data_IF_579473418306
#
_entry.id   IF_579473418306
#
_cell.length_a   1.000
_cell.length_b   1.000
_cell.length_c   1.000
_cell.angle_alpha   90.00
_cell.angle_beta   90.00
_cell.angle_gamma   90.00
#
_symmetry.space_group_name_H-M   'P 1'
#
loop_
_entity.id
_entity.type
_entity.pdbx_description
1 polymer ?
#
# COMPACT_ATOMS: atom_id res chain seq x y z
N UNK A 1 7.64 20.50 -3.75
CA UNK A 1 7.69 18.82 -2.88
C UNK A 1 8.01 17.77 -3.61
N UNK A 2 8.83 16.88 -2.43
CA UNK A 2 9.30 15.92 -3.84
C UNK A 2 8.33 14.62 -3.46
N UNK A 3 8.09 14.05 -4.29
CA UNK A 3 6.57 13.14 -4.92
C UNK A 3 6.93 12.64 -3.58
N UNK A 4 5.53 11.84 -3.07
CA UNK A 4 5.31 10.67 -2.15
C UNK A 4 5.71 9.72 -2.53
N UNK A 5 6.41 8.09 -1.69
CA UNK A 5 6.39 6.83 -2.16
C UNK A 5 5.73 5.95 -1.10
N UNK A 6 4.70 5.33 -2.52
CA UNK A 6 4.01 4.51 -1.28
C UNK A 6 4.75 2.65 -1.56
N UNK A 7 4.98 2.25 -0.33
CA UNK A 7 5.08 0.98 0.09
C UNK A 7 3.77 -0.08 -0.22
N UNK A 8 4.12 -1.17 -1.05
CA UNK A 8 2.82 -1.87 -1.12
C UNK A 8 3.08 -3.07 -0.33
N UNK A 9 2.46 -3.10 0.88
CA UNK A 9 2.37 -4.08 1.74
C UNK A 9 1.17 -5.06 1.30
N UNK A 10 0.26 -5.08 0.16
CA UNK A 10 -0.57 -5.72 -0.26
C UNK A 10 0.12 -6.57 -1.07
N UNK A 11 1.36 -6.27 -1.72
CA UNK A 11 1.86 -7.63 -2.30
C UNK A 11 2.99 -8.43 -1.21
N UNK A 12 2.61 -8.30 -0.50
CA UNK A 12 3.16 -9.48 0.81
C UNK A 12 2.77 -10.72 0.39
N UNK A 13 3.49 -11.42 0.34
CA UNK A 13 3.47 -12.94 0.36
C UNK A 13 2.53 -13.55 1.18
N UNK A 14 2.61 -12.43 2.43
CA UNK A 14 1.62 -13.23 3.82
C UNK A 14 0.30 -12.52 3.86
N UNK A 15 0.03 -11.78 3.12
CA UNK A 15 -1.00 -11.34 2.70
C UNK A 15 -2.07 -12.24 1.79
N UNK A 16 -0.86 -12.88 1.17
CA UNK A 16 -1.30 -13.93 -0.79
C UNK A 16 -1.98 -15.17 0.53
N UNK A 17 -1.43 -15.41 1.26
CA UNK A 17 -1.79 -16.65 2.15
C UNK A 17 -2.83 -16.41 3.13
N UNK A 18 -2.94 -15.37 3.78
CA UNK A 18 -3.68 -14.78 5.19
C UNK A 18 -4.73 -13.40 4.29
N UNK A 19 -5.22 -13.43 3.27
CA UNK A 19 -6.13 -12.41 2.79
C UNK A 19 -6.64 -11.83 3.34
N UNK A 20 -6.96 -10.35 3.18
CA UNK A 20 -7.57 -9.66 4.32
C UNK A 20 -9.22 -8.77 3.84
N UNK A 21 -9.74 -9.85 3.29
CA UNK A 21 -11.18 -9.81 2.73
C UNK A 21 -10.42 -9.37 0.85
N UNK A 22 -9.54 -9.92 0.46
CA UNK A 22 -9.32 -9.29 -0.53
C UNK A 22 -8.22 -10.55 -1.27
N UNK A 23 -8.48 -10.84 -2.25
CA UNK A 23 -8.31 -12.07 -2.86
C UNK A 23 -7.66 -11.38 -4.22
N UNK A 24 -5.72 -11.26 -4.11
CA UNK A 24 -5.56 -10.77 -5.11
C UNK A 24 -5.24 -11.58 -6.68
N UNK A 25 -5.82 -11.52 -7.46
CA UNK A 25 -5.17 -12.21 -8.97
C UNK A 25 -4.61 -11.31 -9.53
N UNK A 26 -3.93 -11.63 -10.81
CA UNK A 26 -2.98 -10.92 -11.49
C UNK A 26 -4.24 -9.51 -12.07
N UNK A 27 -5.45 -10.00 -12.32
CA UNK A 27 -6.07 -8.78 -12.61
C UNK A 27 -5.99 -7.73 -11.88
N UNK A 28 -6.39 -7.71 -10.19
CA UNK A 28 -6.40 -7.34 -9.24
C UNK A 28 -4.86 -6.63 -8.95
N UNK A 29 -4.08 -7.23 -9.31
CA UNK A 29 -2.32 -7.04 -9.27
C UNK A 29 -2.55 -5.91 -10.34
N UNK A 30 -2.32 -6.01 -11.58
CA UNK A 30 -2.71 -5.02 -12.30
C UNK A 30 -3.39 -3.72 -12.55
N UNK A 31 -4.12 -4.22 -12.36
CA UNK A 31 -5.76 -2.59 -11.61
C UNK A 31 -5.00 -1.60 -10.54
N UNK A 32 -3.70 -2.53 -9.69
CA UNK A 32 -3.45 -1.58 -8.65
C UNK A 32 -2.52 -0.78 -9.33
N UNK A 33 -1.41 -1.55 -10.21
CA UNK A 33 0.11 -0.59 -10.85
C UNK A 33 -0.67 0.17 -12.09
N UNK A 34 -1.71 0.33 -12.73
CA UNK A 34 -2.47 0.50 -13.66
C UNK A 34 -3.08 1.99 -12.54
N UNK A 35 -4.21 1.92 -11.57
CA UNK A 35 -3.98 2.99 -11.22
C UNK A 35 -2.90 3.89 -9.92
N UNK A 36 -2.04 3.31 -9.38
CA UNK A 36 -0.76 3.99 -9.49
C UNK A 36 0.08 4.55 -10.48
N UNK A 37 -0.20 4.33 -11.44
CA UNK A 37 0.22 4.97 -12.78
C UNK A 37 -0.10 5.95 -13.30
N UNK A 38 -1.70 5.98 -13.80
CA UNK A 38 -2.32 7.37 -13.77
C UNK A 38 -2.81 7.87 -12.60
N UNK A 39 -2.44 7.88 -11.19
CA UNK A 39 -2.85 9.41 -10.45
C UNK A 39 -1.17 9.26 -10.00
N UNK A 40 -0.02 9.23 -10.58
CA UNK A 40 1.49 9.64 -10.44
C UNK A 40 1.77 9.05 -9.15
N UNK A 41 1.35 8.09 -8.67
CA UNK A 41 2.04 7.37 -7.35
C UNK A 41 2.59 6.53 -6.95
N UNK A 42 3.91 7.04 -6.76
CA UNK A 42 5.06 6.51 -7.19
C UNK A 42 5.36 5.20 -6.32
N UNK A 43 6.05 4.04 -6.34
CA UNK A 43 6.02 3.15 -5.69
C UNK A 43 7.16 2.22 -5.17
N UNK A 44 7.46 1.61 -4.19
CA UNK A 44 8.20 1.12 -3.66
C UNK A 44 7.85 -0.81 -3.56
N UNK A 45 8.24 -1.48 -4.17
CA UNK A 45 8.07 -3.26 -3.75
C UNK A 45 9.08 -3.33 -3.09
N UNK A 46 9.39 -4.16 -2.48
CA UNK A 46 9.92 -5.60 -1.42
C UNK A 46 10.83 -6.23 -2.45
N UNK A 47 11.92 -6.58 -2.56
CA UNK A 47 12.75 -6.97 -3.59
C UNK A 47 12.45 -8.96 -3.04
N UNK A 48 11.85 -9.08 -1.87
CA UNK A 48 11.15 -10.53 -1.55
C UNK A 48 10.05 -10.65 -2.43
N UNK A 49 9.12 -9.41 -1.94
CA UNK A 49 7.78 -9.49 -2.54
C UNK A 49 7.82 -9.86 -4.33
N UNK A 50 8.40 -8.62 -4.88
CA UNK A 50 9.12 -9.00 -6.29
C UNK A 50 8.89 -10.72 -6.80
N UNK A 51 9.76 -11.15 -6.25
CA UNK A 51 10.66 -12.46 -6.22
C UNK A 51 9.51 -13.63 -6.05
N UNK A 52 9.23 -13.12 -4.80
CA UNK A 52 8.09 -14.55 -4.77
C UNK A 52 6.48 -14.64 -4.96
N UNK A 53 6.13 -13.14 -5.04
CA UNK A 53 4.85 -12.97 -5.24
C UNK A 53 4.61 -13.82 -6.62
N UNK A 54 3.76 -15.00 -7.01
CA UNK A 54 3.59 -15.25 -8.47
C UNK A 54 3.04 -14.16 -9.68
N UNK A 55 2.38 -13.58 -9.52
CA UNK A 55 1.71 -12.51 -10.49
C UNK A 55 3.26 -11.91 -10.54
N UNK A 56 4.07 -11.28 -9.54
CA UNK A 56 4.98 -10.39 -9.63
C UNK A 56 5.96 -11.10 -10.62
N UNK A 57 6.18 -12.30 -10.59
CA UNK A 57 6.98 -13.68 -11.41
C UNK A 57 6.16 -13.51 -13.13
N UNK A 58 4.88 -13.98 -12.98
CA UNK A 58 4.33 -14.29 -14.24
C UNK A 58 4.29 -12.72 -15.18
N UNK A 59 4.47 -11.49 -14.09
CA UNK A 59 4.24 -10.27 -14.84
C UNK A 59 5.79 -9.47 -15.49
N UNK A 60 7.07 -10.22 -14.57
CA UNK A 60 8.20 -10.16 -15.05
C UNK A 60 8.55 -10.87 -16.54
N UNK A 61 7.99 -12.41 -16.22
CA UNK A 61 8.32 -13.05 -17.46
C UNK A 61 7.67 -13.19 -18.36
N UNK A 62 6.60 -12.38 -18.69
CA UNK A 62 5.49 -11.95 -19.61
C UNK A 62 5.33 -10.63 -19.32
N UNK A 63 5.84 -10.08 -19.92
CA UNK A 63 5.97 -7.99 -19.91
C UNK A 63 4.99 -7.69 -20.56
N UNK A 64 4.17 -8.59 -21.49
CA UNK A 64 2.84 -8.59 -22.63
C UNK A 64 1.32 -8.92 -21.71
N UNK A 65 1.63 -9.33 -20.30
CA UNK A 65 0.42 -9.64 -19.13
C UNK A 65 0.30 -8.46 -18.08
N UNK A 66 1.27 -7.54 -18.22
CA UNK A 66 1.26 -6.80 -17.31
C UNK A 66 2.12 -5.77 -16.98
N UNK A 67 1.40 -4.21 -16.93
CA UNK A 67 2.62 -2.97 -16.80
C UNK A 67 3.77 -2.97 -15.99
N UNK A 68 4.03 -3.97 -15.13
CA UNK A 68 4.95 -4.39 -14.01
C UNK A 68 6.54 -4.03 -14.49
N UNK A 69 6.94 -4.52 -15.51
CA UNK A 69 8.52 -4.07 -15.83
C UNK A 69 8.68 -3.22 -16.22
N UNK A 70 7.63 -2.32 -16.84
CA UNK A 70 8.13 -1.30 -17.85
C UNK A 70 8.06 -0.39 -17.11
N UNK A 71 7.13 -0.21 -15.40
CA UNK A 71 7.01 0.71 -14.38
C UNK A 71 8.51 0.57 -13.92
N UNK A 72 8.61 -0.63 -13.65
CA UNK A 72 10.32 -0.97 -12.93
C UNK A 72 11.41 -0.04 -13.97
N UNK A 73 11.31 -0.06 -15.23
CA UNK A 73 12.13 0.26 -15.99
C UNK A 73 12.25 1.79 -16.12
N UNK A 74 11.18 2.32 -15.91
CA UNK A 74 10.68 4.11 -15.93
C UNK A 74 11.14 4.53 -15.01
N UNK A 75 11.34 3.55 -13.66
CA UNK A 75 11.74 3.97 -12.50
C UNK A 75 10.58 4.77 -11.22
N UNK A 76 9.74 4.03 -12.01
CA UNK A 76 8.19 4.66 -11.00
C UNK A 76 7.47 3.63 -10.23
N UNK A 77 8.32 2.32 -10.30
CA UNK A 77 8.17 1.11 -8.96
C UNK A 77 10.01 1.01 -8.91
N UNK A 78 10.32 1.52 -7.76
CA UNK A 78 11.58 1.44 -7.21
C UNK A 78 11.73 -0.10 -6.90
N UNK A 79 12.53 -0.71 -6.22
CA UNK A 79 13.01 -1.90 -5.94
C UNK A 79 13.79 -1.61 -4.35
N UNK A 80 12.73 -1.64 -3.76
CA UNK A 80 13.54 -1.48 -2.09
C UNK A 80 14.19 -3.09 -1.63
N UNK A 81 16.04 -3.07 -1.78
CA UNK A 81 16.47 -4.26 -1.54
C UNK A 81 17.62 -4.66 -0.67
N UNK A 82 17.87 -5.79 -0.11
CA UNK A 82 18.53 -5.95 0.71
C UNK A 82 19.98 -6.02 0.13
N UNK A 83 20.31 -5.87 -1.00
CA UNK A 83 21.65 -6.21 -1.35
C UNK A 83 22.12 -5.42 -2.44
N UNK A 84 20.56 -4.49 -2.82
CA UNK A 84 21.13 -4.50 -4.58
C UNK A 84 21.39 -4.96 -6.15
N UNK A 85 20.88 -6.44 -5.67
CA UNK A 85 20.64 -7.28 -6.53
C UNK A 85 19.38 -8.33 -6.00
N UNK A 86 18.57 -8.11 -7.01
CA UNK A 86 17.31 -9.68 -7.39
C UNK A 86 18.16 -10.99 -7.24
N UNK A 87 19.16 -11.36 -7.93
CA UNK A 87 19.98 -12.72 -7.62
C UNK A 87 20.59 -12.58 -6.32
N UNK A 88 21.08 -12.05 -5.97
CA UNK A 88 22.17 -12.03 -4.27
C UNK A 88 21.13 -12.33 -3.47
N UNK A 89 19.78 -11.32 -3.37
CA UNK A 89 18.77 -11.60 -2.59
C UNK A 89 18.02 -13.37 -2.56
N UNK A 90 18.11 -13.60 -3.96
CA UNK A 90 16.99 -14.88 -4.07
C UNK A 90 18.40 -16.19 -3.43
N UNK A 91 19.82 -16.02 -4.05
CA UNK A 91 20.89 -17.06 -2.95
C UNK A 91 21.32 -16.81 -1.71
N UNK A 92 21.44 -15.70 -0.85
CA UNK A 92 21.43 -15.18 -0.18
C UNK A 92 19.98 -16.21 0.87
N UNK A 93 19.10 -15.15 0.66
CA UNK A 93 17.93 -15.90 1.62
C UNK A 93 17.54 -17.16 1.23
N UNK A 94 18.00 -17.90 0.21
CA UNK A 94 17.68 -19.31 0.63
C UNK A 94 18.73 -19.91 1.05
N UNK A 95 20.05 -19.64 0.96
CA UNK A 95 20.85 -19.94 1.85
C UNK A 95 20.73 -20.11 3.64
N UNK A 96 20.46 -18.91 3.93
CA UNK A 96 19.66 -18.76 4.89
C UNK A 96 18.96 -19.06 5.73
N UNK A 97 18.42 -20.25 4.76
CA UNK A 97 16.99 -21.42 5.29
C UNK A 97 15.83 -20.92 5.06
N UNK A 98 15.83 -19.62 4.25
CA UNK A 98 14.49 -19.17 4.27
C UNK A 98 13.25 -19.41 3.19
N UNK A 99 12.24 -20.55 3.47
CA UNK A 99 11.62 -21.20 2.88
C UNK A 99 11.46 -20.75 1.62
N UNK A 100 10.46 -19.36 1.43
CA UNK A 100 10.04 -19.02 0.32
C UNK A 100 10.85 -19.00 -0.82
N UNK A 101 12.16 -18.46 -0.61
CA UNK A 101 13.61 -18.33 -1.55
C UNK A 101 14.08 -19.86 -1.60
N UNK A 102 13.74 -21.12 -0.53
CA UNK A 102 13.97 -22.31 -1.25
C UNK A 102 13.13 -22.79 -2.44
N UNK A 103 12.05 -22.53 -1.85
CA UNK A 103 10.96 -22.87 -3.21
C UNK A 103 10.71 -22.53 -4.23
N UNK A 104 11.31 -21.17 -4.06
CA UNK A 104 11.63 -20.51 -5.53
C UNK A 104 12.74 -21.44 -6.58
N UNK A 105 13.96 -21.63 -5.59
CA UNK A 105 15.17 -21.83 -6.45
C UNK A 105 14.67 -23.19 -7.33
N UNK A 106 13.96 -24.04 -6.39
CA UNK A 106 13.02 -25.67 -6.59
C UNK A 106 12.38 -25.53 -7.65
N UNK A 107 11.67 -24.16 -8.21
CA UNK A 107 10.38 -24.11 -9.15
C UNK A 107 10.90 -24.44 -10.50
N UNK A 108 10.08 -24.59 -11.19
CA UNK A 108 9.82 -24.65 -13.03
C UNK A 108 10.54 -23.30 -13.40
N UNK A 109 10.32 -22.32 -12.93
CA UNK A 109 10.31 -20.93 -13.21
C UNK A 109 11.55 -20.30 -13.19
N UNK A 110 12.24 -21.25 -12.07
CA UNK A 110 13.52 -20.25 -11.79
C UNK A 110 14.64 -20.14 -12.93
N UNK A 111 14.89 -21.27 -13.72
CA UNK A 111 16.14 -21.79 -14.92
C UNK A 111 15.61 -20.17 -15.71
N UNK A 112 14.45 -19.71 -15.98
CA UNK A 112 13.94 -18.83 -17.07
C UNK A 112 13.77 -17.19 -15.98
N UNK A 113 13.33 -17.08 -14.75
CA UNK A 113 13.80 -15.97 -14.05
C UNK A 113 14.97 -15.79 -13.69
N UNK A 114 15.85 -16.42 -13.93
CA UNK A 114 17.26 -16.28 -13.16
C UNK A 114 18.12 -15.82 -14.61
N UNK A 115 17.96 -16.45 -15.76
CA UNK A 115 17.94 -15.47 -17.08
C UNK A 115 17.83 -14.38 -17.55
N UNK A 116 16.23 -14.33 -17.01
CA UNK A 116 15.82 -12.45 -17.36
C UNK A 116 16.38 -11.71 -16.29
N UNK A 117 16.64 -12.21 -15.13
CA UNK A 117 17.28 -11.23 -14.16
C UNK A 117 18.76 -10.97 -14.64
N UNK A 118 19.67 -12.12 -15.05
CA UNK A 118 20.91 -11.28 -15.38
C UNK A 118 21.23 -10.55 -16.47
N UNK A 119 20.18 -10.32 -17.22
CA UNK A 119 19.92 -9.69 -18.07
C UNK A 119 19.41 -8.03 -17.62
N UNK A 120 18.47 -8.28 -16.69
CA UNK A 120 17.83 -7.10 -16.45
C UNK A 120 18.38 -6.17 -15.67
N UNK A 121 18.96 -6.82 -14.54
CA UNK A 121 19.48 -6.69 -13.61
C UNK A 121 20.80 -4.78 -13.87
N UNK A 122 21.50 -5.20 -14.42
CA UNK A 122 22.89 -4.15 -14.84
C UNK A 122 21.74 -2.53 -15.22
N UNK A 123 20.65 -3.30 -16.28
CA UNK A 123 20.03 -1.72 -16.74
C UNK A 123 19.11 -1.05 -15.36
N UNK A 124 18.98 -1.79 -14.27
CA UNK A 124 18.28 -1.14 -13.04
C UNK A 124 19.35 -0.36 -12.44
N UNK A 125 20.29 -1.25 -12.27
CA UNK A 125 21.65 -0.52 -11.83
C UNK A 125 21.85 0.71 -12.32
N UNK A 126 21.92 0.95 -13.37
CA UNK A 126 21.94 2.03 -13.96
C UNK A 126 21.33 3.01 -14.33
N UNK A 127 19.89 2.81 -13.55
CA UNK A 127 19.13 3.87 -13.52
C UNK A 127 19.05 4.03 -11.94
N UNK A 128 19.55 3.73 -10.86
CA UNK A 128 19.40 3.48 -9.78
C UNK A 128 17.89 3.52 -9.69
N UNK A 129 17.38 2.39 -9.34
CA UNK A 129 16.05 1.61 -9.38
C UNK A 129 16.27 1.21 -8.04
N UNK A 130 17.04 0.56 -7.19
CA UNK A 130 17.44 -0.15 -6.22
C UNK A 130 17.71 1.13 -5.06
N UNK A 131 16.43 0.95 -4.52
CA UNK A 131 16.60 1.41 -2.83
C UNK A 131 16.56 0.76 -1.58
N UNK A 132 17.91 1.54 -0.85
CA UNK A 132 18.13 0.48 0.34
C UNK A 132 17.01 0.08 1.25
N UNK A 133 17.42 -0.86 1.46
CA UNK A 133 17.07 -1.73 2.69
C UNK A 133 16.42 -1.11 4.34
N UNK A 134 15.40 -0.71 4.75
CA UNK A 134 15.79 0.11 6.19
C UNK A 134 17.14 -0.32 7.07
N UNK A 135 17.59 0.75 7.56
CA UNK A 135 18.50 0.52 8.55
C UNK A 135 18.28 0.34 9.49
N UNK A 136 17.10 0.06 10.16
CA UNK A 136 16.59 -0.10 11.16
C UNK A 136 16.23 -2.07 11.25
N UNK A 137 16.11 -2.81 12.61
CA UNK A 137 16.31 -4.11 12.37
C UNK A 137 14.45 -4.38 12.46
N UNK A 138 14.12 -4.81 11.04
CA UNK A 138 12.63 -4.75 10.67
C UNK A 138 11.96 -6.07 12.37
N UNK A 139 12.26 -7.42 12.63
CA UNK A 139 11.83 -8.08 13.08
C UNK A 139 11.84 -7.35 14.27
N UNK A 140 12.37 -6.92 15.10
CA UNK A 140 12.40 -6.31 16.38
C UNK A 140 11.31 -4.71 16.34
N UNK A 141 11.64 -3.95 15.50
CA UNK A 141 10.46 -3.17 15.06
C UNK A 141 9.00 -3.79 15.18
N UNK A 142 9.05 -4.86 14.07
CA UNK A 142 7.67 -5.55 14.05
C UNK A 142 6.99 -6.41 15.66
N UNK A 143 8.11 -6.54 16.24
CA UNK A 143 7.36 -7.23 17.51
C UNK A 143 7.46 -6.04 18.53
N UNK A 144 7.64 -5.16 18.71
CA UNK A 144 7.92 -3.23 18.75
C UNK A 144 6.16 -2.95 18.76
N UNK A 145 5.90 -3.18 16.90
CA UNK A 145 4.38 -2.98 16.84
C UNK A 145 3.44 -3.77 17.16
N UNK A 146 3.66 -5.10 17.23
CA UNK A 146 2.23 -6.35 17.00
C UNK A 146 2.19 -6.23 18.85
N UNK A 147 3.20 -5.76 19.65
CA UNK A 147 3.26 -6.02 21.32
C UNK A 147 2.23 -4.67 21.79
N UNK A 148 1.96 -3.64 20.61
CA UNK A 148 0.77 -2.46 20.90
C UNK A 148 -0.47 -3.08 21.20
N UNK A 149 -0.56 -3.75 20.29
CA UNK A 149 -2.10 -4.72 20.12
C UNK A 149 -2.51 -5.56 21.63
N UNK A 150 -1.61 -6.42 22.24
CA UNK A 150 -1.51 -7.07 23.43
C UNK A 150 -2.59 -6.35 24.43
N UNK A 151 -2.23 -5.30 24.84
CA UNK A 151 -3.28 -4.75 25.69
C UNK A 151 -5.31 -4.72 25.16
N UNK A 152 -5.32 -4.52 23.67
CA UNK A 152 -6.70 -4.28 23.06
C UNK A 152 -7.41 -5.33 23.60
N UNK A 153 -8.80 -5.52 23.74
CA UNK A 153 -9.53 -6.67 23.22
C UNK A 153 -9.80 -6.74 21.84
N UNK A 154 -9.99 -7.93 21.44
CA UNK A 154 -10.15 -8.60 20.15
C UNK A 154 -11.38 -7.57 19.30
N UNK A 155 -12.32 -7.35 19.88
CA UNK A 155 -13.57 -6.18 19.27
C UNK A 155 -12.70 -5.13 19.10
N UNK A 156 -12.13 -4.66 20.15
CA UNK A 156 -11.41 -3.30 19.26
C UNK A 156 -10.66 -3.33 18.35
N UNK A 157 -10.11 -4.45 17.68
CA UNK A 157 -9.33 -4.71 16.80
C UNK A 157 -10.36 -5.51 16.10
N UNK A 158 -11.49 -5.28 15.75
CA UNK A 158 -12.32 -5.90 14.68
C UNK A 158 -12.32 -7.22 14.43
N UNK A 159 -12.07 -7.62 15.08
CA UNK A 159 -11.77 -9.43 15.20
C UNK A 159 -13.20 -10.36 15.26
N UNK A 160 -13.63 -11.62 14.59
CA UNK A 160 -15.14 -11.33 14.90
C UNK A 160 -15.06 -13.05 15.19
N UNK A 161 -13.75 -13.83 15.01
CA UNK A 161 -13.76 -15.25 15.06
C UNK A 161 -12.98 -15.67 16.16
N UNK A 162 -11.90 -14.59 16.98
CA UNK A 162 -10.86 -15.19 17.32
C UNK A 162 -11.75 -14.32 18.98
N UNK A 163 -11.43 -15.12 19.79
CA UNK A 163 -11.96 -14.40 21.39
C UNK A 163 -10.74 -14.17 21.78
N UNK A 164 -10.71 -13.16 23.44
CA UNK A 164 -9.87 -13.01 24.24
C UNK A 164 -9.04 -13.77 24.76
N UNK A 165 -9.38 -14.95 24.81
CA UNK A 165 -8.77 -16.01 25.58
C UNK A 165 -7.41 -16.93 24.74
N UNK A 166 -8.22 -17.33 23.38
CA UNK A 166 -7.29 -17.38 22.12
C UNK A 166 -6.31 -16.65 22.22
N UNK A 167 -6.70 -14.94 21.82
CA UNK A 167 -5.90 -13.89 22.07
C UNK A 167 -4.70 -14.19 22.47
N UNK A 168 -4.63 -14.44 23.85
CA UNK A 168 -3.88 -13.90 24.68
C UNK A 168 -3.00 -15.11 24.66
N UNK A 169 -3.60 -16.44 24.92
CA UNK A 169 -2.84 -17.97 24.58
C UNK A 169 -2.01 -17.39 23.76
N UNK A 170 -2.29 -17.21 22.69
CA UNK A 170 -1.24 -16.95 21.09
C UNK A 170 -0.09 -15.81 21.58
N UNK A 171 -0.74 -14.97 22.08
CA UNK A 171 0.46 -13.85 22.57
C UNK A 171 1.62 -14.64 23.84
N UNK A 172 1.08 -14.78 24.35
CA UNK A 172 1.92 -15.89 25.97
C UNK A 172 2.59 -16.31 25.03
N UNK A 173 2.05 -17.65 23.79
CA UNK A 173 3.14 -18.61 22.92
C UNK A 173 4.25 -17.60 22.56
N UNK A 174 3.76 -16.51 21.74
CA UNK A 174 4.65 -15.72 20.85
C UNK A 174 5.88 -15.34 21.90
N UNK A 175 5.41 -14.86 22.69
CA UNK A 175 6.57 -14.27 24.02
C UNK A 175 7.28 -15.05 24.71
N UNK A 176 7.14 -16.27 24.64
CA UNK A 176 7.69 -17.45 25.23
C UNK A 176 8.82 -17.63 24.16
N UNK A 177 8.26 -17.70 22.73
CA UNK A 177 9.53 -18.27 21.50
C UNK A 177 10.27 -17.11 20.54
N UNK A 178 9.96 -15.90 21.39
CA UNK A 178 10.51 -14.62 20.64
C UNK A 178 11.34 -13.65 22.05
N UNK A 179 11.64 -14.59 23.17
CA UNK A 179 12.47 -14.07 24.08
C UNK A 179 13.70 -13.65 24.06
N UNK A 180 14.47 -15.07 23.50
CA UNK A 180 15.62 -14.83 23.21
C UNK A 180 16.60 -14.59 21.69
N UNK A 181 15.66 -14.53 20.68
CA UNK A 181 16.02 -14.75 19.31
C UNK A 181 15.09 -12.93 18.75
N UNK A 182 15.42 -12.50 18.26
CA UNK A 182 14.53 -11.29 17.28
C UNK A 182 14.17 -11.88 15.93
N UNK A 183 14.95 -12.53 15.58
CA UNK A 183 14.93 -13.10 13.95
C UNK A 183 13.91 -13.97 13.62
N UNK A 184 13.37 -13.47 12.38
CA UNK A 184 11.90 -13.92 11.91
C UNK A 184 10.80 -14.17 12.48
N UNK A 185 11.10 -12.85 13.67
CA UNK A 185 9.57 -12.55 14.36
C UNK A 185 8.29 -13.09 14.05
N UNK A 186 7.95 -12.88 12.96
CA UNK A 186 6.49 -12.55 12.65
C UNK A 186 6.11 -14.31 11.75
N UNK A 187 7.20 -14.96 11.70
CA UNK A 187 6.93 -16.71 11.58
C UNK A 187 6.55 -17.41 12.78
N UNK A 188 7.50 -16.97 13.90
CA UNK A 188 7.08 -16.86 15.31
C UNK A 188 6.05 -16.91 15.69
N UNK A 189 5.48 -15.55 15.05
CA UNK A 189 4.27 -15.30 15.38
C UNK A 189 2.67 -16.39 14.71
N UNK A 190 3.11 -16.71 13.69
CA UNK A 190 2.29 -17.09 12.80
C UNK A 190 2.24 -18.68 13.14
N UNK A 191 3.52 -19.32 13.69
CA UNK A 191 3.44 -20.82 14.39
C UNK A 191 2.73 -20.93 15.42
N UNK A 192 2.41 -19.77 16.71
CA UNK A 192 2.05 -19.55 17.72
C UNK A 192 0.25 -19.81 17.36
N UNK A 193 0.41 -19.11 16.21
CA UNK A 193 -1.43 -19.21 15.68
C UNK A 193 -1.41 -20.56 15.62
N UNK A 194 -0.92 -21.42 14.83
CA UNK A 194 -1.23 -22.29 14.09
C UNK A 194 -0.97 -23.28 15.74
N UNK A 195 0.00 -23.08 16.60
CA UNK A 195 0.11 -24.51 17.56
C UNK A 195 -1.29 -24.02 18.05
N UNK A 196 -2.07 -22.86 18.87
CA UNK A 196 -3.22 -22.99 19.98
C UNK A 196 -4.44 -22.94 19.27
N UNK A 197 -4.80 -22.45 17.54
CA UNK A 197 -5.80 -22.77 16.71
C UNK A 197 -6.04 -23.36 15.71
N UNK A 198 -4.87 -24.29 15.52
CA UNK A 198 -4.88 -25.03 14.49
C UNK A 198 -5.53 -26.39 14.39
N UNK A 199 -6.16 -26.92 15.11
CA UNK A 199 -7.31 -27.53 15.32
C UNK A 199 -8.41 -27.33 15.90
N UNK A 200 -8.61 -26.31 15.72
CA UNK A 200 -10.27 -25.46 16.09
C UNK A 200 -10.92 -25.98 14.63
N UNK A 201 -12.20 -26.44 15.20
CA UNK A 201 -13.42 -26.35 13.70
C UNK A 201 -13.09 -24.81 12.84
N UNK A 202 -12.64 -23.53 13.67
CA UNK A 202 -12.99 -22.70 12.59
C UNK A 202 -11.52 -22.29 12.74
N UNK A 203 -10.64 -22.44 12.46
CA UNK A 203 -9.04 -22.26 12.68
C UNK A 203 -8.33 -21.66 11.46
N UNK A 204 -9.26 -21.52 10.23
CA UNK A 204 -8.66 -20.85 9.09
C UNK A 204 -9.27 -19.31 9.57
N UNK A 205 -10.18 -19.53 9.88
CA UNK A 205 -10.82 -17.75 10.35
C UNK A 205 -10.19 -17.22 10.93
N UNK A 206 -9.92 -17.75 12.40
CA UNK A 206 -9.31 -17.56 13.60
C UNK A 206 -8.19 -17.28 13.28
N UNK A 207 -6.82 -17.61 12.76
CA UNK A 207 -5.97 -17.23 12.19
C UNK A 207 -5.59 -16.29 11.16
N UNK A 208 -6.60 -16.52 9.89
CA UNK A 208 -6.22 -15.68 9.48
C UNK A 208 -6.95 -13.85 9.69
N UNK A 209 -7.31 -13.77 10.70
CA UNK A 209 -7.57 -12.73 11.70
C UNK A 209 -6.04 -12.35 12.31
N UNK A 210 -5.83 -13.12 12.68
CA UNK A 210 -4.91 -12.91 13.74
C UNK A 210 -3.49 -12.70 12.86
N UNK A 211 -3.00 -13.10 11.92
CA UNK A 211 -2.19 -12.96 10.80
C UNK A 211 -2.55 -11.67 10.11
N UNK A 212 -3.88 -11.27 10.03
CA UNK A 212 -4.37 -9.83 9.16
C UNK A 212 -3.60 -8.46 10.31
N UNK A 213 -3.74 -8.52 11.21
CA UNK A 213 -3.07 -8.11 11.82
C UNK A 213 -1.57 -7.50 12.46
N UNK A 214 -0.74 -9.11 12.35
CA UNK A 214 0.77 -9.21 12.25
C UNK A 214 1.41 -8.48 10.95
N UNK A 215 0.27 -9.05 10.05
CA UNK A 215 0.77 -8.16 8.58
C UNK A 215 0.34 -6.83 8.55
N UNK A 216 -0.63 -6.02 8.88
CA UNK A 216 -0.98 -4.69 9.67
C UNK A 216 0.33 -3.86 10.15
N UNK A 217 0.65 -4.87 11.07
CA UNK A 217 1.53 -4.57 12.08
C UNK A 217 3.31 -4.41 11.30
N UNK A 218 3.13 -5.09 10.78
CA UNK A 218 4.52 -4.93 9.86
C UNK A 218 5.03 -4.21 8.98
N UNK A 219 3.60 -3.88 8.43
CA UNK A 219 3.37 -2.51 7.30
C UNK A 219 3.68 -1.49 7.78
N UNK A 220 3.38 -1.12 9.11
CA UNK A 220 3.58 -0.33 9.87
C UNK A 220 4.53 -0.01 10.56
N UNK A 221 5.37 -1.13 10.63
CA UNK A 221 7.01 -0.85 10.94
C UNK A 221 7.90 -0.72 9.92
N UNK A 222 7.57 -1.06 8.72
CA UNK A 222 7.89 0.01 7.85
C UNK A 222 7.56 1.57 7.49
N UNK A 223 6.81 2.07 7.63
CA UNK A 223 6.05 3.05 7.56
C UNK A 223 6.95 4.01 8.76
N UNK A 224 6.81 3.23 9.77
CA UNK A 224 8.65 4.11 9.99
C UNK A 224 8.91 3.89 10.42
N UNK A 225 9.88 2.81 9.71
CA UNK A 225 11.33 2.88 9.61
C UNK A 225 11.94 3.33 8.56
N UNK A 226 10.77 3.57 7.26
CA UNK A 226 11.15 4.37 5.45
C UNK A 226 11.10 5.69 6.20
N UNK A 227 9.90 5.68 6.83
CA UNK A 227 10.15 7.78 7.39
C UNK A 227 10.73 8.09 7.90
N UNK A 228 11.39 7.63 8.75
CA UNK A 228 12.43 8.06 9.28
C UNK A 228 13.84 8.10 8.70
N UNK A 229 14.00 7.18 7.55
CA UNK A 229 15.06 7.14 6.88
C UNK A 229 14.98 7.86 5.31
N UNK A 230 14.01 8.08 5.31
CA UNK A 230 13.89 9.09 4.19
C UNK A 230 13.37 10.44 4.30
N UNK A 231 13.17 11.06 5.18
CA UNK A 231 13.25 12.28 5.74
C UNK A 231 12.44 13.01 4.99
N UNK A 232 13.43 13.53 3.97
CA UNK A 232 12.68 14.21 2.56
C UNK A 232 11.64 14.20 1.85
N UNK A 233 11.35 13.05 1.68
CA UNK A 233 9.98 12.45 1.53
C UNK A 233 8.62 12.36 2.29
N UNK A 234 7.46 12.11 1.81
CA UNK A 234 6.27 11.45 2.39
C UNK A 234 6.43 10.09 1.97
N UNK A 235 6.28 9.34 3.09
CA UNK A 235 6.35 7.64 2.78
C UNK A 235 4.23 7.52 3.06
N UNK A 236 3.50 6.97 2.27
CA UNK A 236 3.04 6.14 2.39
C UNK A 236 3.10 4.52 2.43
N UNK A 237 1.98 4.14 3.12
CA UNK A 237 1.91 2.33 3.31
C UNK A 237 0.51 1.73 2.96
N UNK A 238 0.47 1.07 2.07
CA UNK A 238 -0.83 0.70 1.85
C UNK A 238 -0.56 -0.86 3.05
N UNK A 239 -1.74 -0.86 3.28
CA UNK A 239 -2.17 -2.05 4.52
C UNK A 239 -3.48 -1.79 4.66
N UNK A 240 -4.07 -3.09 5.77
CA UNK A 240 -5.32 -3.20 6.22
C UNK A 240 -5.21 -2.16 7.22
N UNK A 241 -6.79 -1.61 7.43
CA UNK A 241 -6.89 -0.41 8.43
C UNK A 241 -7.71 -1.18 9.67
N UNK A 242 -6.88 -1.31 11.08
CA UNK A 242 -7.75 -1.75 12.39
C UNK A 242 -7.54 -0.27 13.34
N UNK A 243 -8.21 -0.25 14.48
CA UNK A 243 -8.11 0.86 15.48
C UNK A 243 -6.71 -0.12 16.45
N UNK A 244 -5.93 -0.95 16.09
CA UNK A 244 -4.59 -1.61 16.53
C UNK A 244 -3.63 -0.16 16.59
N UNK A 245 -3.75 0.54 15.49
CA UNK A 245 -2.79 1.70 15.14
C UNK A 245 -3.60 3.01 14.54
N UNK A 246 -4.62 3.06 14.94
CA UNK A 246 -5.34 4.39 14.75
C UNK A 246 -4.55 5.98 15.28
N UNK A 247 -3.62 5.55 16.60
CA UNK A 247 -3.17 6.56 16.93
C UNK A 247 -1.67 6.64 16.13
N UNK A 248 -1.14 5.82 15.74
CA UNK A 248 -0.27 6.57 14.86
C UNK A 248 -0.41 6.80 13.63
N UNK A 249 -1.72 7.01 12.79
CA UNK A 249 -2.38 7.74 11.79
C UNK A 249 -2.45 9.30 12.22
N UNK A 250 -2.70 9.46 13.60
CA UNK A 250 -3.29 10.63 14.46
C UNK A 250 -4.64 11.11 13.91
N UNK A 251 -5.74 9.92 13.54
CA UNK A 251 -6.68 10.03 13.34
C UNK A 251 -7.87 10.17 14.42
N UNK A 252 -8.10 11.58 14.10
CA UNK A 252 -9.51 11.65 15.67
C UNK A 252 -10.71 10.59 15.17
N UNK A 253 -11.83 10.74 15.69
CA UNK A 253 -12.64 9.81 15.08
C UNK A 253 -13.34 10.43 14.24
N UNK A 254 -13.72 9.74 13.05
CA UNK A 254 -14.69 10.16 12.06
C UNK A 254 -16.08 10.35 12.61
N UNK A 255 -16.32 11.71 12.59
CA UNK A 255 -16.90 12.47 13.49
C UNK A 255 -18.90 12.24 12.60
N UNK A 256 -18.56 12.50 11.12
CA UNK A 256 -19.69 12.57 10.37
C UNK A 256 -18.87 11.82 9.11
N UNK A 257 -19.63 11.08 7.96
CA UNK A 257 -19.05 10.77 7.01
C UNK A 257 -19.89 11.31 6.08
N UNK A 258 -19.35 12.05 4.71
CA UNK A 258 -20.30 12.87 3.41
C UNK A 258 -20.27 12.27 2.27
N UNK A 259 -20.92 11.81 1.71
CA UNK A 259 -21.23 11.40 0.20
C UNK A 259 -20.97 12.47 -0.65
N UNK A 260 -19.59 12.73 -1.43
CA UNK A 260 -18.92 14.02 -2.26
C UNK A 260 -19.08 13.61 -3.73
N UNK A 261 -19.88 14.08 -4.82
CA UNK A 261 -19.20 13.57 -5.72
C UNK A 261 -18.30 14.84 -6.16
N UNK A 262 -17.10 14.05 -6.87
CA UNK A 262 -16.16 14.66 -7.46
C UNK A 262 -16.06 14.08 -8.67
N UNK A 263 -16.03 15.15 -9.73
CA UNK A 263 -15.52 14.90 -10.64
C UNK A 263 -14.09 14.10 -11.50
N UNK A 264 -14.18 13.38 -11.62
CA UNK A 264 -12.64 12.17 -11.75
C UNK A 264 -12.79 11.67 -13.62
N UNK A 265 -11.42 11.35 -13.91
CA UNK A 265 -11.20 10.98 -14.98
C UNK A 265 -11.87 9.86 -15.17
N UNK A 266 -12.00 9.53 -16.82
CA UNK A 266 -12.88 8.25 -17.13
C UNK A 266 -11.32 7.61 -17.64
N UNK A 267 -11.04 6.64 -17.36
CA UNK A 267 -10.00 5.15 -17.71
C UNK A 267 -10.17 4.66 -19.04
N UNK A 268 -9.48 4.64 -20.08
CA UNK A 268 -10.06 3.84 -21.31
C UNK A 268 -10.21 2.44 -21.28
N UNK A 269 -11.46 1.87 -21.54
CA UNK A 269 -11.52 0.38 -21.69
C UNK A 269 -10.61 -0.56 -21.98
N UNK A 270 -9.68 -0.24 -22.81
CA UNK A 270 -8.97 -0.99 -23.12
C UNK A 270 -7.52 -0.41 -23.00
N UNK A 271 -6.56 -0.91 -21.77
CA UNK A 271 -5.02 -0.44 -21.87
C UNK A 271 -4.58 -1.21 -22.66
N UNK A 272 -3.29 -1.27 -23.65
CA UNK A 272 -2.68 -2.24 -23.47
C UNK A 272 -1.11 -2.65 -23.32
N UNK A 273 -1.03 -3.66 -22.21
CA UNK A 273 0.00 -3.98 -21.97
C UNK A 273 1.24 -4.70 -22.91
N UNK A 274 0.91 -4.91 -24.43
CA UNK A 274 1.84 -5.53 -25.07
C UNK A 274 2.85 -3.88 -25.87
N UNK A 275 2.55 -3.16 -25.19
CA UNK A 275 3.11 -1.57 -25.25
C UNK A 275 3.67 -1.04 -24.47
N UNK A 276 5.21 -1.61 -23.81
CA UNK A 276 5.66 -1.47 -22.64
C UNK A 276 6.11 0.06 -23.24
N UNK A 277 6.12 0.83 -23.92
CA UNK A 277 6.54 2.01 -23.80
C UNK A 277 5.65 3.31 -23.87
N UNK A 278 4.00 3.05 -23.97
CA UNK A 278 3.23 3.85 -23.53
C UNK A 278 3.22 3.66 -21.67
N UNK A 279 3.50 2.75 -21.23
CA UNK A 279 3.52 3.01 -19.85
C UNK A 279 4.68 3.77 -18.95
N UNK A 280 5.57 3.37 -20.14
CA UNK A 280 6.96 4.20 -19.67
C UNK A 280 6.82 6.33 -19.55
N UNK A 281 6.51 6.33 -20.78
CA UNK A 281 5.59 7.41 -21.02
C UNK A 281 4.42 8.36 -20.65
N UNK A 282 3.78 7.85 -19.82
CA UNK A 282 3.00 7.67 -18.72
C UNK A 282 3.55 8.29 -17.20
N UNK A 283 4.61 7.70 -17.26
CA UNK A 283 5.16 7.71 -15.43
C UNK A 283 6.36 8.66 -15.64
N UNK A 284 6.81 9.15 -17.29
CA UNK A 284 7.52 10.28 -17.84
C UNK A 284 8.05 11.35 -17.49
N UNK A 285 8.34 11.71 -16.37
CA UNK A 285 7.85 13.87 -15.96
C UNK A 285 8.25 14.62 -17.40
N UNK A 286 8.83 14.49 -18.16
CA UNK A 286 9.19 14.75 -19.86
C UNK A 286 8.34 14.43 -20.67
N UNK A 287 7.43 13.95 -20.66
CA UNK A 287 6.03 13.56 -21.61
C UNK A 287 5.29 14.29 -21.33
N UNK A 288 4.30 14.42 -22.51
CA UNK A 288 3.34 15.07 -22.87
C UNK A 288 2.02 14.72 -21.88
N UNK A 289 1.47 13.41 -21.70
CA UNK A 289 0.55 12.88 -20.77
C UNK A 289 0.95 13.36 -19.13
N UNK A 290 2.47 12.95 -18.65
CA UNK A 290 2.65 13.24 -17.97
C UNK A 290 2.30 14.90 -17.14
N UNK A 291 2.86 15.73 -18.26
CA UNK A 291 2.79 16.76 -17.82
C UNK A 291 1.01 17.01 -17.39
N UNK A 292 0.25 16.84 -18.24
CA UNK A 292 -1.19 16.67 -18.27
C UNK A 292 -1.50 15.87 -17.02
N UNK A 293 -1.48 14.90 -16.12
CA UNK A 293 -1.25 14.17 -15.26
C UNK A 293 -1.13 15.08 -14.00
N UNK A 294 -0.07 15.75 -13.90
CA UNK A 294 0.52 16.35 -13.03
C UNK A 294 0.01 17.63 -12.43
N UNK A 295 -0.98 18.67 -13.74
CA UNK A 295 -2.21 19.27 -13.75
C UNK A 295 -3.41 18.96 -13.06
N UNK A 296 -3.57 17.49 -13.63
CA UNK A 296 -4.51 16.81 -12.36
C UNK A 296 -4.55 16.89 -11.05
N UNK A 297 -3.38 16.83 -10.98
CA UNK A 297 -2.74 16.51 -9.52
C UNK A 297 -2.41 17.37 -8.82
N UNK A 298 -1.90 18.49 -9.28
CA UNK A 298 -1.91 19.72 -8.46
C UNK A 298 -3.60 20.46 -8.03
N UNK A 299 -4.67 20.29 -9.36
CA UNK A 299 -5.48 21.26 -8.85
C UNK A 299 -6.64 20.18 -8.50
N UNK A 300 -6.02 18.75 -8.03
CA UNK A 300 -7.11 17.73 -7.05
C UNK A 300 -6.60 18.42 -5.56
N UNK A 301 -5.04 18.07 -5.43
CA UNK A 301 -4.73 18.26 -3.98
C UNK A 301 -5.20 19.57 -3.71
N UNK A 302 -5.49 21.25 -4.77
CA UNK A 302 -5.95 22.24 -4.76
C UNK A 302 -7.34 22.28 -4.21
N UNK A 303 -7.53 20.92 -4.62
CA UNK A 303 -9.36 21.05 -4.85
C UNK A 303 -9.73 20.44 -2.96
N UNK A 304 -8.91 19.51 -2.66
CA UNK A 304 -8.73 19.30 -0.96
C UNK A 304 -8.74 19.74 0.01
N UNK A 305 -7.38 20.77 -0.35
CA UNK A 305 -6.97 21.94 0.25
C UNK A 305 -8.00 22.92 0.47
N UNK A 306 -8.78 23.28 -0.65
CA UNK A 306 -10.18 24.00 -0.64
C UNK A 306 -9.77 25.38 -1.18
N UNK A 307 -8.67 25.69 -2.29
CA UNK A 307 -8.25 26.39 -3.06
C UNK A 307 -8.53 26.23 -4.60
N UNK A 308 -9.02 24.97 -4.90
CA UNK A 308 -9.66 25.15 -6.27
C UNK A 308 -11.14 24.68 -5.98
N UNK A 309 -12.03 25.06 -7.19
CA UNK A 309 -13.56 24.68 -7.16
C UNK A 309 -13.71 23.13 -8.07
N UNK A 310 -15.09 23.01 -8.12
CA UNK A 310 -15.37 21.90 -8.90
C UNK A 310 -15.23 21.91 -10.36
N UNK A 311 -15.67 23.10 -10.88
CA UNK A 311 -15.56 23.39 -12.02
C UNK A 311 -14.08 23.02 -12.81
N UNK A 312 -12.97 23.33 -11.82
CA UNK A 312 -11.67 23.51 -12.62
C UNK A 312 -11.34 22.34 -12.82
N UNK A 313 -11.83 21.14 -11.56
CA UNK A 313 -11.42 19.80 -11.41
C UNK A 313 -11.90 19.11 -12.38
N UNK A 314 -13.14 19.88 -12.94
CA UNK A 314 -13.95 19.21 -14.37
C UNK A 314 -13.16 19.18 -15.52
N UNK A 315 -12.82 20.78 -15.95
CA UNK A 315 -11.95 20.89 -16.89
C UNK A 315 -10.60 20.30 -16.77
N UNK A 316 -10.05 20.16 -15.18
CA UNK A 316 -8.74 19.38 -15.83
C UNK A 316 -8.83 17.92 -15.83
N UNK A 317 -9.89 16.90 -14.92
CA UNK A 317 -10.29 15.93 -15.27
C UNK A 317 -10.41 15.08 -16.93
N UNK A 318 -11.37 16.68 -18.12
CA UNK A 318 -11.67 16.37 -18.93
C UNK A 318 -10.33 16.44 -19.65
N UNK A 319 -9.31 17.97 -19.47
CA UNK A 319 -8.05 17.00 -20.41
C UNK A 319 -7.30 16.15 -20.58
N UNK A 320 -7.09 15.32 -19.00
CA UNK A 320 -6.84 14.42 -18.54
C UNK A 320 -7.13 13.07 -19.03
N UNK A 321 -8.49 12.99 -19.08
CA UNK A 321 -9.09 11.74 -19.46
C UNK A 321 -8.87 11.63 -21.40
N UNK A 322 -9.10 12.48 -21.55
CA UNK A 322 -8.27 13.19 -23.51
C UNK A 322 -7.19 12.46 -23.98
N UNK A 323 -6.46 13.12 -23.01
CA UNK A 323 -5.12 12.78 -23.18
C UNK A 323 -4.72 11.38 -23.08
N UNK A 324 -5.60 10.67 -21.99
CA UNK A 324 -5.30 9.07 -21.94
C UNK A 324 -5.55 8.21 -23.26
N UNK A 325 -7.32 8.40 -23.34
CA UNK A 325 -7.89 8.02 -24.85
C UNK A 325 -6.49 8.07 -25.80
N UNK A 326 -6.19 9.43 -26.10
CA UNK A 326 -5.59 9.46 -27.08
C UNK A 326 -3.94 8.61 -27.00
N UNK A 327 -3.48 8.48 -25.62
CA UNK A 327 -2.19 8.27 -25.28
C UNK A 327 -2.35 6.85 -25.54
N UNK A 328 -3.48 5.61 -25.06
CA UNK A 328 -3.65 4.04 -25.43
C UNK A 328 -4.35 4.09 -26.79
N UNK A 329 -4.46 5.03 -27.87
CA UNK A 329 -4.81 4.71 -28.85
C UNK A 329 -6.40 4.40 -29.02
N UNK A 330 -7.20 4.69 -27.85
CA UNK A 330 -8.40 4.46 -27.97
C UNK A 330 -9.67 5.20 -28.50
N UNK A 331 -10.32 4.67 -29.17
CA UNK A 331 -11.95 4.83 -30.02
C UNK A 331 -12.93 6.00 -29.45
N UNK A 332 -12.21 6.01 -27.74
CA UNK A 332 -13.22 6.91 -26.94
C UNK A 332 -12.62 8.30 -27.41
N UNK A 333 -13.40 8.91 -28.36
CA UNK A 333 -12.94 10.35 -28.74
C UNK A 333 -13.20 11.47 -27.42
N UNK A 334 -14.32 11.23 -27.00
CA UNK A 334 -14.35 12.51 -26.15
C UNK A 334 -14.20 12.56 -24.90
N UNK A 335 -13.45 11.78 -23.72
CA UNK A 335 -13.01 11.55 -22.96
C UNK A 335 -14.25 12.36 -21.47
N UNK A 336 -14.72 11.18 -21.56
CA UNK A 336 -16.03 11.56 -20.62
C UNK A 336 -15.56 11.79 -18.68
N UNK A 337 -16.24 12.27 -18.08
CA UNK A 337 -16.14 12.49 -16.88
C UNK A 337 -17.23 11.81 -15.88
N UNK A 338 -16.69 10.77 -15.42
CA UNK A 338 -17.38 10.08 -14.16
C UNK A 338 -17.20 10.37 -12.81
N UNK A 339 -18.48 10.79 -12.19
CA UNK A 339 -18.76 11.25 -10.61
C UNK A 339 -18.46 9.80 -10.32
N UNK A 340 -17.84 10.40 -9.46
CA UNK A 340 -17.12 8.99 -8.01
C UNK A 340 -17.73 9.72 -7.20
N UNK A 341 -18.43 8.66 -6.60
CA UNK A 341 -19.25 9.20 -4.88
C UNK A 341 -17.93 8.66 -4.58
N UNK A 342 -17.65 9.18 -3.26
CA UNK A 342 -16.54 9.47 -2.53
C UNK A 342 -16.85 9.82 -1.28
N UNK A 343 -16.59 8.82 -0.15
CA UNK A 343 -17.10 8.82 1.43
C UNK A 343 -15.88 9.78 1.89
N UNK A 344 -16.22 11.34 2.81
CA UNK A 344 -15.29 11.57 2.88
C UNK A 344 -15.64 11.40 4.88
N UNK A 345 -14.55 10.80 5.35
CA UNK A 345 -14.96 10.76 6.88
C UNK A 345 -14.12 12.24 7.86
N UNK A 346 -14.80 13.02 8.64
CA UNK A 346 -13.84 14.05 8.77
C UNK A 346 -13.78 14.02 10.46
N UNK A 347 -12.70 14.01 10.51
CA UNK A 347 -11.46 13.72 12.03
C UNK A 347 -11.83 15.26 12.58
N UNK A 348 -12.17 15.12 13.37
CA UNK A 348 -11.70 15.99 14.53
C UNK A 348 -10.19 15.96 15.35
N UNK A 349 -9.56 16.65 14.60
CA UNK A 349 -7.90 16.53 15.79
C UNK A 349 -8.14 17.72 16.35
N UNK A 350 -8.01 17.30 17.77
CA UNK A 350 -7.18 17.67 18.96
C UNK A 350 -6.29 19.03 18.74
N UNK A 351 -7.07 19.93 19.90
CA UNK A 351 -5.83 21.56 19.40
C UNK A 351 -4.32 21.66 19.40
N UNK A 352 -3.70 21.26 18.31
CA UNK A 352 -2.41 21.62 18.22
C UNK A 352 -2.27 23.02 17.87
N UNK A 353 -1.06 24.02 18.60
CA UNK A 353 -0.99 25.15 18.28
C UNK A 353 -1.44 25.67 17.12
N UNK A 354 -1.73 26.58 16.70
CA UNK A 354 -2.54 27.15 15.55
C UNK A 354 -3.82 26.73 14.95
N UNK A 355 -5.00 25.88 15.38
CA UNK A 355 -6.27 25.71 15.00
C UNK A 355 -6.59 24.84 15.00
N UNK A 356 -7.82 24.46 14.83
CA UNK A 356 -8.22 22.88 14.24
C UNK A 356 -8.29 22.57 12.79
N UNK A 357 -7.31 21.60 12.47
CA UNK A 357 -6.54 21.05 11.67
C UNK A 357 -7.79 19.74 11.64
N UNK A 358 -8.79 19.71 9.71
CA UNK A 358 -9.20 18.67 10.02
C UNK A 358 -8.51 17.83 9.46
N UNK A 359 -8.95 16.60 9.24
CA UNK A 359 -8.37 15.54 8.37
C UNK A 359 -9.52 14.94 7.79
N UNK A 360 -9.09 14.71 6.79
CA UNK A 360 -10.51 13.70 5.50
C UNK A 360 -9.55 12.70 5.21
N UNK A 361 -10.71 11.44 5.55
CA UNK A 361 -10.62 10.09 4.97
C UNK A 361 -11.50 10.06 3.53
N UNK A 362 -10.69 10.24 2.91
CA UNK A 362 -11.06 9.81 1.27
C UNK A 362 -11.71 8.37 1.32
N UNK A 363 -12.75 7.99 0.78
CA UNK A 363 -13.06 6.76 0.65
C UNK A 363 -13.34 6.81 -1.25
N UNK A 364 -12.32 6.25 -1.64
CA UNK A 364 -12.73 5.78 -3.73
C UNK A 364 -13.08 4.70 -3.58
N UNK A 365 -14.65 4.94 -3.97
CA UNK A 365 -15.49 4.22 -4.78
C UNK A 365 -15.53 3.45 -5.85
N UNK A 366 -14.45 3.49 -6.29
CA UNK A 366 -14.68 3.54 -7.83
C UNK A 366 -15.04 1.99 -8.20
N UNK A 367 -15.78 2.19 -9.34
CA UNK A 367 -16.63 0.77 -9.58
C UNK A 367 -15.62 0.54 -10.89
N UNK A 368 -14.47 -0.14 -10.37
CA UNK A 368 -14.28 -1.54 -11.94
C UNK A 368 -12.25 -1.47 -11.31
N UNK A 369 -11.91 -1.14 -10.64
CA UNK A 369 -10.01 -1.11 -10.50
C UNK A 369 -9.64 -1.76 -9.30
N UNK A 370 -10.55 -1.70 -7.76
CA UNK A 370 -10.01 -2.57 -6.55
C UNK A 370 -11.06 -2.32 -5.34
N UNK A 371 -10.67 -2.67 -4.33
CA UNK A 371 -11.64 -2.33 -3.08
C UNK A 371 -11.18 -1.15 -2.70
N UNK A 372 -12.37 -0.54 -2.09
CA UNK A 372 -12.11 1.12 -1.65
C UNK A 372 -10.86 1.31 -0.48
N UNK A 373 -9.94 2.39 -1.43
CA UNK A 373 -8.62 2.73 -0.35
C UNK A 373 -9.33 4.09 0.23
N UNK A 374 -8.64 3.40 1.44
CA UNK A 374 -9.29 5.32 1.99
C UNK A 374 -7.63 6.14 2.55
N UNK A 375 -7.92 7.29 2.18
CA UNK A 375 -6.63 8.22 2.43
C UNK A 375 -6.77 8.79 2.82
N UNK A 376 -5.70 9.78 3.45
CA UNK A 376 -5.65 10.36 4.83
C UNK A 376 -4.85 11.82 4.07
N UNK A 377 -6.15 12.63 4.12
CA UNK A 377 -5.50 14.25 3.81
C UNK A 377 -5.72 15.11 5.27
N UNK A 378 -4.99 16.13 4.90
CA UNK A 378 -5.32 17.26 5.57
C UNK A 378 -6.77 18.45 5.34
N UNK A 379 -7.45 18.63 5.66
CA UNK A 379 -8.91 19.32 5.11
C UNK A 379 -8.34 20.61 6.13
N UNK A 380 -9.39 21.63 6.06
CA UNK A 380 -9.53 23.22 6.29
C UNK A 380 -10.75 23.50 6.79
N UNK A 381 -11.63 22.77 6.09
CA UNK A 381 -13.21 23.37 6.77
C UNK A 381 -14.16 22.28 6.17
N UNK A 382 -15.04 22.09 7.71
CA UNK A 382 -16.29 21.08 7.34
C UNK A 382 -17.34 21.72 6.29
N UNK A 383 -17.40 22.79 6.27
CA UNK A 383 -18.40 23.54 5.29
C UNK A 383 -18.30 23.66 3.91
N UNK A 384 -17.06 23.50 3.11
CA UNK A 384 -16.58 23.03 1.98
C UNK A 384 -17.47 22.54 1.54
N UNK A 385 -17.12 21.22 2.00
CA UNK A 385 -18.18 19.48 1.25
C UNK A 385 -19.23 19.46 1.83
N UNK A 386 -19.78 20.14 2.87
CA UNK A 386 -21.48 20.37 3.07
C UNK A 386 -22.32 20.44 1.76
N UNK A 387 -21.42 21.53 0.90
CA UNK A 387 -22.12 22.55 -0.06
C UNK A 387 -22.25 21.22 -0.94
N UNK A 388 -21.75 19.74 -1.11
CA UNK A 388 -21.33 19.17 -2.22
C UNK A 388 -22.13 17.48 -1.58
N UNK A 389 -22.41 17.46 -0.59
CA UNK A 389 -23.61 16.42 -0.26
C UNK A 389 -24.03 15.97 -1.04
N UNK A 390 -24.06 14.73 -1.26
CA UNK A 390 -25.90 13.66 -1.51
C UNK A 390 -26.24 13.04 0.21
N UNK A 391 -27.29 13.05 0.29
CA UNK A 391 -27.63 12.90 2.09
C UNK A 391 -28.01 11.37 2.12
N UNK A 392 -26.69 11.05 1.94
CA UNK A 392 -27.11 9.04 2.79
C UNK A 392 -25.50 9.26 3.58
N UNK A 393 -25.78 8.48 4.70
CA UNK A 393 -24.52 8.08 5.48
C UNK A 393 -24.86 6.66 5.09
N UNK A 394 -23.32 6.13 5.32
CA UNK A 394 -22.87 5.19 5.32
C UNK A 394 -21.97 4.62 7.02
N UNK A 395 -22.59 3.61 7.40
CA UNK A 395 -22.30 2.90 8.42
C UNK A 395 -20.73 2.20 7.79
N UNK A 396 -19.04 2.57 8.35
CA UNK A 396 -18.37 2.01 7.82
C UNK A 396 -17.57 1.60 9.29
N UNK A 397 -17.79 1.46 10.49
CA UNK A 397 -17.76 1.23 11.63
C UNK A 397 -17.23 -0.16 11.61
N UNK A 398 -17.63 -0.72 11.25
CA UNK A 398 -17.81 -2.18 11.20
C UNK A 398 -16.70 -3.52 9.90
N UNK A 399 -15.78 -2.63 8.91
CA UNK A 399 -15.42 -3.45 7.95
C UNK A 399 -13.84 -2.85 7.75
N UNK A 400 -13.10 -3.99 7.94
CA UNK A 400 -11.53 -4.01 7.66
C UNK A 400 -11.30 -3.58 6.03
N UNK A 401 -10.47 -2.11 6.17
CA UNK A 401 -10.64 -1.59 4.84
C UNK A 401 -9.01 -1.79 4.40
N UNK A 402 -8.75 -2.01 3.01
CA UNK A 402 -7.55 -1.65 2.49
C UNK A 402 -7.13 0.29 2.94
N UNK A 403 -6.03 0.89 3.25
CA UNK A 403 -5.83 1.72 3.24
C UNK A 403 -4.28 2.62 2.81
N UNK A 404 -4.46 3.51 2.51
CA UNK A 404 -3.31 4.40 2.29
C UNK A 404 -2.79 4.80 3.10
N UNK A 405 -1.91 4.93 4.50
CA UNK A 405 -1.67 5.05 5.29
C UNK A 405 -0.16 6.30 5.42
N UNK A 406 -0.25 7.20 6.35
CA UNK A 406 0.97 7.82 6.56
C UNK A 406 1.61 8.35 8.25
N UNK A 407 2.22 8.07 8.09
CA UNK A 407 3.01 8.45 10.40
C UNK A 407 3.78 9.69 10.00
N UNK A 408 2.94 10.47 10.67
CA UNK A 408 4.13 11.77 10.37
C UNK A 408 5.59 11.73 10.53
N UNK A 409 6.41 12.49 10.38
CA UNK A 409 7.65 12.53 10.61
C UNK A 409 8.61 12.33 11.88
N UNK A 410 7.78 13.24 13.10
CA UNK A 410 8.35 13.35 14.27
C UNK A 410 8.15 11.92 14.76
N UNK A 411 6.86 11.65 14.62
CA UNK A 411 6.06 10.64 15.55
C UNK A 411 7.08 9.15 15.01
N UNK A 412 7.41 9.15 13.82
CA UNK A 412 8.15 8.08 12.95
C UNK A 412 9.51 8.24 13.46
N UNK A 413 10.18 9.14 13.41
CA UNK A 413 11.48 9.29 14.01
C UNK A 413 11.36 8.73 16.09
N UNK A 414 10.67 9.23 16.21
CA UNK A 414 10.42 8.96 17.89
C UNK A 414 10.40 7.21 18.31
N UNK A 415 9.33 6.47 17.11
CA UNK A 415 9.44 5.44 17.39
C UNK A 415 10.82 4.33 16.77
N UNK A 416 11.07 4.87 15.66
CA UNK A 416 12.78 4.44 15.14
C UNK A 416 13.52 4.51 16.27
N UNK A 417 13.24 5.23 17.21
CA UNK A 417 14.48 5.03 18.17
C UNK A 417 14.49 3.93 19.02
N UNK A 418 13.62 3.47 19.41
CA UNK A 418 13.63 2.61 19.87
C UNK A 418 13.56 0.85 19.13
N UNK A 419 14.04 1.00 18.12
CA UNK A 419 14.67 -0.17 17.39
C UNK A 419 16.62 -0.04 16.63
N UNK A 420 16.59 -0.88 17.27
CA UNK A 420 18.20 -0.74 17.14
C UNK A 420 18.34 -1.27 15.09
N UNK A 421 19.57 -0.54 14.96
CA UNK A 421 20.01 -0.37 13.84
C UNK A 421 20.61 -2.26 13.70
N UNK A 422 20.50 -2.74 12.36
CA UNK A 422 21.05 -3.45 11.50
C UNK A 422 22.82 -3.15 11.59
N UNK A 423 23.44 -4.27 12.63
CA UNK A 423 24.81 -4.11 12.94
C UNK A 423 25.74 -4.61 11.58
#
# INVERSE_FOLDING_TARGET
MQQALTYLGTLDDVVQRYPWNIEIGLQQFNQMLIRKALLGEKIIINDGYLLNHPFARQALLNPTSSPLKALIEANFVQVMSRSGSLLDVAEKMAAQGVESFQALQKSAEWPDLQRMLKQWEPGLQRIENFIPWPKKHISHGFDNMLGRSRHLQVETLGMAAVSNDDFQRVFDLYTAKNKTDKEATRTRWEQACLSILGDAPDAKAKINELMGLATEAYHYNFAVCLSSQFSERKILVETRYSRAFADLIQLGQPTESELVDIPSIQIPQKLSFDRPQLWKELVDPFSDVAAVQKEYQDVMDQFFAGQANAKLVEEVSLKYSKALSAHFENDEQDGGIKKVALSIGFLGLGLVAGGPVTAGLLWLAENSLLPTVTRVFKLRDKGFFKKQSTAQPMDLSRKNTLSSVSISLPLAEKLAKDIPDFN
#
